data_IF_713587148470
#
_entry.id   IF_713587148470
#
_cell.length_a   1.000
_cell.length_b   1.000
_cell.length_c   1.000
_cell.angle_alpha   90.00
_cell.angle_beta   90.00
_cell.angle_gamma   90.00
#
_symmetry.space_group_name_H-M   'P 1'
#
loop_
_entity.id
_entity.type
_entity.pdbx_description
1 polymer ?
#
# COMPACT_ATOMS: atom_id res chain seq x y z
N UNK A 1 1.30 7.34 11.39
CA UNK A 1 1.78 6.26 11.15
C UNK A 1 2.33 5.34 12.98
N UNK A 2 3.61 5.95 12.72
CA UNK A 2 4.51 5.37 13.80
C UNK A 2 3.73 4.68 15.18
N UNK A 3 3.20 5.65 15.26
CA UNK A 3 2.42 5.21 16.86
C UNK A 3 1.37 4.04 16.84
N UNK A 4 0.25 4.12 16.08
CA UNK A 4 -0.67 3.92 15.63
C UNK A 4 -0.38 2.44 14.57
N UNK A 5 0.64 2.13 14.44
CA UNK A 5 0.87 0.50 13.39
C UNK A 5 0.36 -0.73 14.53
N UNK A 6 -0.19 -0.17 15.91
CA UNK A 6 0.24 -0.92 17.01
C UNK A 6 -1.50 -1.43 16.86
N UNK A 7 -2.16 -0.21 16.78
CA UNK A 7 -3.78 -0.87 16.38
C UNK A 7 -4.30 -2.11 14.98
N UNK A 8 -3.51 -1.69 14.01
CA UNK A 8 -3.69 -2.42 13.25
C UNK A 8 -3.87 -4.01 13.32
N UNK A 9 -4.88 -4.33 13.11
CA UNK A 9 -5.11 -5.87 13.43
C UNK A 9 -7.06 -6.16 13.96
N UNK A 10 -6.88 -7.04 13.85
CA UNK A 10 -8.78 -7.90 14.59
C UNK A 10 -8.46 -7.61 16.26
N UNK A 11 -9.44 -6.51 16.40
CA UNK A 11 -10.44 -6.65 17.54
C UNK A 11 -11.13 -7.05 18.23
N UNK A 12 -11.39 -8.00 19.55
CA UNK A 12 -12.40 -8.82 20.03
C UNK A 12 -12.73 -8.08 21.17
N UNK A 13 -14.58 -7.82 21.26
CA UNK A 13 -15.23 -7.05 22.33
C UNK A 13 -16.25 -8.12 22.26
N UNK A 14 -16.38 -8.53 23.97
CA UNK A 14 -17.16 -9.27 24.67
C UNK A 14 -17.64 -8.31 25.83
N UNK A 15 -19.21 -8.44 25.09
CA UNK A 15 -20.43 -8.06 26.15
C UNK A 15 -21.31 -8.68 26.03
N UNK A 16 -22.58 -8.03 27.04
CA UNK A 16 -23.69 -8.50 26.90
C UNK A 16 -24.15 -7.39 25.85
N UNK A 17 -25.12 -8.33 24.53
CA UNK A 17 -25.50 -7.29 23.35
C UNK A 17 -26.14 -6.34 23.60
N UNK A 18 -26.71 -5.00 23.64
CA UNK A 18 -27.91 -4.23 23.45
C UNK A 18 -28.91 -4.57 22.56
N UNK A 19 -28.75 -5.75 21.82
CA UNK A 19 -29.18 -5.85 20.82
C UNK A 19 -30.14 -7.68 20.66
N UNK A 20 -30.03 -8.15 22.20
CA UNK A 20 -29.88 -8.95 22.10
C UNK A 20 -31.35 -8.98 23.44
N UNK A 21 -32.02 -8.86 23.04
CA UNK A 21 -33.90 -8.88 23.93
C UNK A 21 -33.46 -10.50 25.15
N UNK A 22 -32.17 -11.33 24.87
CA UNK A 22 -32.38 -12.41 26.19
C UNK A 22 -31.03 -11.86 26.89
N UNK A 23 -30.35 -11.18 26.95
CA UNK A 23 -29.28 -10.57 27.59
C UNK A 23 -28.49 -11.20 27.58
N UNK A 24 -28.09 -11.97 26.44
CA UNK A 24 -26.40 -12.89 26.22
C UNK A 24 -25.72 -12.44 25.64
N UNK A 25 -24.39 -13.19 26.65
CA UNK A 25 -23.04 -12.57 26.23
C UNK A 25 -22.33 -12.90 24.98
N UNK A 26 -22.02 -11.97 24.31
CA UNK A 26 -21.92 -11.91 23.01
C UNK A 26 -20.18 -11.61 22.36
N UNK A 27 -19.67 -11.79 21.02
CA UNK A 27 -18.13 -11.93 20.56
C UNK A 27 -18.83 -11.07 19.74
N UNK A 28 -18.14 -9.99 19.48
CA UNK A 28 -18.06 -9.17 18.26
C UNK A 28 -16.67 -9.06 17.99
N UNK A 29 -16.51 -8.60 16.43
CA UNK A 29 -14.92 -8.90 16.13
C UNK A 29 -14.66 -7.51 15.29
N UNK A 30 -14.20 -6.29 15.54
CA UNK A 30 -13.50 -5.23 14.51
C UNK A 30 -12.46 -5.34 13.97
N UNK A 31 -12.11 -4.71 12.66
CA UNK A 31 -10.39 -5.01 12.29
C UNK A 31 -10.33 -3.22 12.02
N UNK A 32 -9.04 -3.22 12.06
CA UNK A 32 -8.62 -1.82 12.52
C UNK A 32 -7.38 -1.83 11.44
N UNK A 33 -7.81 -1.08 10.15
CA UNK A 33 -6.65 -0.40 9.16
C UNK A 33 -6.02 0.51 9.28
N UNK A 34 -5.05 0.30 9.34
CA UNK A 34 -3.86 1.58 9.94
C UNK A 34 -2.73 1.89 8.60
N UNK A 35 -2.79 2.92 7.89
CA UNK A 35 -1.71 2.84 6.70
C UNK A 35 -0.98 4.09 6.90
N UNK A 36 0.02 4.23 6.47
CA UNK A 36 1.07 5.89 6.30
C UNK A 36 0.13 6.47 5.03
N UNK A 37 -0.11 7.47 5.41
CA UNK A 37 0.12 8.68 4.23
C UNK A 37 0.71 8.56 3.34
N UNK A 38 0.82 8.09 1.96
CA UNK A 38 1.49 7.63 0.94
C UNK A 38 1.47 9.02 -0.05
N UNK A 39 2.34 10.27 -0.50
CA UNK A 39 2.49 11.03 -0.70
C UNK A 39 1.88 10.21 -2.35
N UNK A 40 0.79 10.74 -2.87
CA UNK A 40 0.62 10.12 -4.88
C UNK A 40 0.37 11.05 -5.15
N UNK A 41 1.46 12.10 -5.31
CA UNK A 41 1.81 13.48 -6.06
C UNK A 41 3.08 12.16 -6.76
N UNK A 42 2.64 11.85 -7.83
CA UNK A 42 3.46 11.34 -8.66
C UNK A 42 4.01 12.79 -9.97
N UNK A 43 4.89 13.25 -9.74
CA UNK A 43 5.92 13.85 -10.61
C UNK A 43 7.19 12.95 -11.29
N UNK A 44 6.97 12.91 -12.49
CA UNK A 44 8.30 12.75 -13.26
C UNK A 44 8.64 13.84 -14.47
N UNK A 45 9.69 13.52 -13.78
CA UNK A 45 10.93 14.43 -14.68
C UNK A 45 11.55 13.24 -15.31
N UNK A 46 12.18 13.74 -16.10
CA UNK A 46 12.22 12.97 -17.85
C UNK A 46 14.03 13.85 -18.26
N UNK A 47 15.14 13.27 -18.25
CA UNK A 47 16.48 13.99 -18.25
C UNK A 47 16.56 13.31 -19.05
N UNK A 48 16.80 14.09 -20.52
CA UNK A 48 17.60 13.80 -21.62
C UNK A 48 18.54 12.93 -22.17
N UNK A 49 19.37 13.21 -21.38
CA UNK A 49 20.51 12.00 -20.61
C UNK A 49 20.39 10.61 -20.17
N UNK A 50 19.00 10.71 -20.01
CA UNK A 50 18.95 9.33 -19.87
C UNK A 50 17.85 8.64 -20.76
N UNK A 51 17.87 9.28 -21.90
CA UNK A 51 17.04 8.98 -23.07
C UNK A 51 18.01 8.34 -24.53
N UNK A 52 17.87 7.13 -24.60
CA UNK A 52 18.48 6.76 -26.10
C UNK A 52 17.18 7.08 -26.85
N UNK A 53 17.61 8.02 -27.89
CA UNK A 53 16.54 7.97 -29.43
C UNK A 53 17.30 7.64 -30.41
N UNK A 54 16.98 6.71 -31.37
CA UNK A 54 17.14 5.83 -32.01
C UNK A 54 15.98 6.05 -33.02
N UNK A 55 16.46 6.61 -34.79
CA UNK A 55 15.72 6.66 -35.76
C UNK A 55 15.23 5.67 -36.95
N UNK A 56 14.61 5.08 -36.93
CA UNK A 56 14.72 4.26 -38.08
C UNK A 56 13.09 4.27 -39.33
N UNK A 57 13.33 3.16 -40.38
CA UNK A 57 12.66 3.48 -41.19
C UNK A 57 11.43 2.62 -41.10
N UNK A 58 10.04 3.33 -41.26
CA UNK A 58 9.05 2.65 -40.69
C UNK A 58 8.72 1.44 -41.47
N UNK A 59 8.30 0.26 -41.25
CA UNK A 59 8.03 -1.02 -41.77
C UNK A 59 6.65 -1.29 -42.34
N UNK A 60 5.92 -0.99 -43.21
CA UNK A 60 4.30 -1.32 -43.26
C UNK A 60 4.09 -1.28 -44.80
N UNK A 61 2.54 -1.37 -45.04
CA UNK A 61 2.15 -1.84 -46.31
C UNK A 61 1.88 0.17 -46.77
N UNK A 62 2.87 0.86 -47.22
CA UNK A 62 2.09 2.18 -47.36
C UNK A 62 3.59 2.30 -49.02
N UNK A 63 3.29 2.97 -50.15
CA UNK A 63 4.00 3.53 -50.99
C UNK A 63 5.25 4.16 -50.71
N UNK A 64 6.15 3.88 -51.95
CA UNK A 64 7.49 4.32 -52.16
C UNK A 64 8.21 5.24 -51.16
N UNK A 65 6.89 6.15 -50.57
CA UNK A 65 7.70 7.45 -49.95
C UNK A 65 7.77 7.09 -48.03
N UNK A 66 7.24 5.84 -47.70
CA UNK A 66 7.18 4.88 -46.37
C UNK A 66 8.75 4.78 -45.85
N UNK A 67 9.02 4.13 -47.43
CA UNK A 67 10.08 3.01 -47.22
C UNK A 67 11.86 3.79 -47.60
N UNK A 68 11.56 5.25 -48.05
CA UNK A 68 12.49 6.19 -48.18
C UNK A 68 13.15 7.07 -46.94
N UNK A 69 11.89 7.54 -46.02
CA UNK A 69 12.16 8.19 -45.43
C UNK A 69 12.24 7.74 -43.43
N UNK A 70 13.47 7.79 -42.35
CA UNK A 70 13.64 7.63 -41.67
C UNK A 70 12.51 8.10 -40.10
N UNK A 71 11.26 8.07 -40.18
CA UNK A 71 10.50 9.28 -39.93
C UNK A 71 10.03 8.28 -38.47
N UNK A 72 10.20 6.84 -38.33
CA UNK A 72 9.75 6.33 -36.88
C UNK A 72 11.03 6.21 -35.89
N UNK A 73 10.73 6.36 -34.69
CA UNK A 73 11.39 6.80 -33.68
C UNK A 73 10.81 5.58 -32.78
N UNK A 74 12.52 5.19 -31.58
CA UNK A 74 11.93 4.29 -30.43
C UNK A 74 12.56 4.95 -29.80
N UNK A 75 12.41 5.25 -28.42
CA UNK A 75 13.06 5.90 -27.31
C UNK A 75 13.18 5.10 -26.17
N UNK A 76 14.25 4.83 -25.78
CA UNK A 76 14.53 3.61 -25.00
C UNK A 76 14.99 4.81 -23.21
N UNK A 77 14.42 4.58 -22.39
CA UNK A 77 14.58 5.06 -20.87
C UNK A 77 15.94 4.21 -20.48
N UNK A 78 17.15 4.37 -20.31
CA UNK A 78 18.57 4.05 -20.17
C UNK A 78 18.17 3.17 -18.35
N UNK A 79 17.45 4.40 -17.45
CA UNK A 79 17.62 3.78 -15.70
C UNK A 79 16.40 2.33 -15.65
N UNK A 80 15.41 2.65 -16.66
CA UNK A 80 14.00 1.94 -16.12
C UNK A 80 14.25 0.43 -16.86
N UNK A 81 14.86 0.72 -18.81
CA UNK A 81 14.90 -0.18 -19.68
C UNK A 81 13.78 -0.11 -20.58
N UNK A 82 12.33 1.19 -20.18
CA UNK A 82 11.32 1.18 -20.66
C UNK A 82 11.70 1.50 -22.24
N UNK A 83 11.10 0.73 -23.42
CA UNK A 83 11.50 1.23 -24.44
C UNK A 83 10.06 1.73 -25.12
N UNK A 84 9.50 2.45 -26.18
CA UNK A 84 8.58 3.10 -26.45
C UNK A 84 9.22 3.08 -28.27
N UNK A 85 7.86 3.27 -29.44
CA UNK A 85 8.31 3.22 -30.57
C UNK A 85 6.99 4.10 -30.57
N UNK A 86 7.39 4.64 -31.58
CA UNK A 86 6.13 5.56 -32.55
C UNK A 86 6.58 5.69 -34.41
N UNK A 87 5.30 5.36 -34.90
CA UNK A 87 6.09 5.65 -36.20
C UNK A 87 4.16 6.06 -37.28
N UNK A 88 3.39 6.47 -36.35
CA UNK A 88 2.47 6.74 -36.93
C UNK A 88 1.85 8.15 -38.01
N UNK A 89 2.79 8.89 -37.47
CA UNK A 89 3.56 10.12 -38.08
C UNK A 89 4.15 10.35 -39.82
N UNK A 90 3.47 10.93 -40.40
CA UNK A 90 4.59 11.48 -41.63
C UNK A 90 6.13 12.20 -41.32
N UNK A 91 5.93 13.03 -40.16
CA UNK A 91 6.87 13.95 -39.45
C UNK A 91 7.58 13.17 -37.99
N UNK A 92 8.68 13.09 -38.25
CA UNK A 92 10.13 12.51 -37.45
C UNK A 92 9.57 13.35 -35.68
N UNK A 93 9.40 14.56 -35.86
CA UNK A 93 9.24 15.25 -34.67
C UNK A 93 7.89 15.41 -34.16
N UNK A 94 6.52 15.10 -34.67
CA UNK A 94 5.41 14.90 -34.44
C UNK A 94 5.59 13.00 -33.87
N UNK A 95 6.41 12.16 -34.21
CA UNK A 95 6.37 10.78 -33.62
C UNK A 95 7.58 11.05 -32.52
N UNK A 96 8.36 11.79 -31.86
CA UNK A 96 9.26 12.01 -30.97
C UNK A 96 8.17 12.47 -29.81
N UNK A 97 7.50 13.29 -29.59
CA UNK A 97 6.10 13.99 -29.35
C UNK A 97 5.55 12.82 -28.92
N UNK A 98 4.61 12.10 -29.56
CA UNK A 98 4.17 11.16 -29.10
C UNK A 98 5.08 9.92 -28.36
N UNK A 99 6.15 10.12 -28.63
CA UNK A 99 6.91 8.69 -27.91
C UNK A 99 7.09 8.88 -26.83
N UNK A 100 7.33 10.60 -26.68
CA UNK A 100 7.56 11.19 -25.12
C UNK A 100 6.64 11.06 -24.25
N UNK A 101 5.33 11.83 -24.78
CA UNK A 101 4.67 11.08 -23.89
C UNK A 101 3.78 9.43 -23.60
N UNK A 102 4.21 8.97 -24.57
CA UNK A 102 3.47 7.29 -24.12
C UNK A 102 4.66 6.71 -23.03
N UNK A 103 6.31 7.42 -23.39
CA UNK A 103 7.05 7.29 -22.59
C UNK A 103 6.73 7.82 -20.73
N UNK A 104 6.10 8.63 -20.98
CA UNK A 104 6.10 9.46 -19.53
C UNK A 104 4.90 8.47 -18.68
N UNK A 105 3.49 8.35 -20.17
CA UNK A 105 2.58 7.47 -19.14
C UNK A 105 3.24 6.34 -19.16
N UNK A 106 4.05 5.24 -19.39
CA UNK A 106 4.34 4.11 -18.58
C UNK A 106 5.40 4.40 -17.85
N UNK A 107 6.30 5.46 -17.38
CA UNK A 107 6.87 5.62 -16.36
C UNK A 107 5.63 5.78 -15.12
N UNK A 108 4.50 6.88 -15.68
CA UNK A 108 3.92 6.88 -13.99
C UNK A 108 3.17 5.53 -13.87
N UNK A 109 2.80 5.05 -14.75
CA UNK A 109 2.26 3.34 -14.45
C UNK A 109 3.07 2.72 -13.53
N UNK A 110 4.58 2.50 -13.93
CA UNK A 110 5.35 2.07 -13.61
C UNK A 110 5.68 2.78 -12.02
N UNK A 111 6.20 3.96 -11.70
CA UNK A 111 6.02 4.54 -10.53
C UNK A 111 5.13 4.40 -9.43
N UNK A 112 3.64 4.18 -9.90
CA UNK A 112 2.22 3.86 -9.52
C UNK A 112 2.54 2.60 -8.92
N UNK A 113 3.09 1.18 -9.63
CA UNK A 113 3.23 0.28 -9.38
C UNK A 113 4.10 -0.02 -7.83
N UNK A 114 4.87 0.78 -8.60
CA UNK A 114 6.06 0.98 -7.27
C UNK A 114 5.45 1.24 -5.51
N UNK A 115 4.60 2.35 -5.50
CA UNK A 115 4.05 3.19 -4.53
C UNK A 115 2.28 1.91 -4.28
N UNK A 116 2.23 1.02 -4.94
CA UNK A 116 0.98 0.49 -5.03
C UNK A 116 1.58 -1.11 -3.89
N UNK A 117 2.78 -1.23 -4.09
CA UNK A 117 3.94 -2.22 -3.98
C UNK A 117 4.45 -1.94 -2.48
N UNK A 118 5.18 -1.16 -2.61
CA UNK A 118 5.52 -0.75 -1.10
C UNK A 118 4.40 -0.22 -0.04
N UNK A 119 3.02 0.21 -0.96
CA UNK A 119 1.61 -0.04 0.21
C UNK A 119 1.36 -0.91 0.83
N UNK A 120 1.66 -1.84 -0.35
CA UNK A 120 1.13 -3.42 0.22
C UNK A 120 1.90 -4.01 1.09
N UNK A 121 3.34 -3.57 1.19
CA UNK A 121 4.41 -3.85 2.14
C UNK A 121 4.44 -4.11 2.90
N UNK A 122 3.69 -2.40 2.99
CA UNK A 122 3.43 -1.76 4.75
C UNK A 122 2.58 -2.16 5.44
N UNK A 123 1.41 -2.91 4.83
CA UNK A 123 0.22 -2.97 5.09
C UNK A 123 0.42 -4.44 5.55
N UNK A 124 1.06 -5.36 5.05
CA UNK A 124 1.17 -6.63 5.34
C UNK A 124 0.28 -7.60 4.94
N UNK A 125 0.24 -8.79 5.76
CA UNK A 125 -0.87 -9.71 5.12
C UNK A 125 -1.72 -9.22 6.64
N UNK A 126 -3.12 -8.54 5.79
CA UNK A 126 -4.35 -8.79 5.97
C UNK A 126 -4.94 -9.89 6.68
N UNK A 127 -4.71 -10.64 8.09
CA UNK A 127 -5.29 -11.21 8.53
C UNK A 127 -7.10 -11.50 8.54
N UNK A 128 -7.31 -12.39 7.97
CA UNK A 128 -8.72 -13.29 8.21
C UNK A 128 -9.46 -12.93 10.10
N UNK A 129 -10.69 -11.77 9.96
CA UNK A 129 -11.46 -11.83 11.04
C UNK A 129 -12.20 -13.19 11.59
N UNK A 130 -11.29 -13.34 12.74
CA UNK A 130 -11.41 -14.59 13.13
C UNK A 130 -10.97 -15.13 14.71
N UNK A 131 -10.84 -15.88 15.23
CA UNK A 131 -11.27 -16.02 16.24
C UNK A 131 -9.00 -16.45 16.58
N UNK A 132 -8.36 -16.89 15.43
CA UNK A 132 -6.62 -16.97 15.76
C UNK A 132 -6.03 -15.61 15.25
N UNK A 133 -6.64 -14.75 15.04
CA UNK A 133 -5.98 -13.44 14.27
C UNK A 133 -6.07 -12.23 14.78
N UNK A 134 -7.14 -12.36 16.51
CA UNK A 134 -7.38 -11.60 17.41
C UNK A 134 -5.86 -10.87 18.03
N UNK A 135 -5.73 -9.48 18.06
CA UNK A 135 -4.72 -8.43 18.77
C UNK A 135 -4.54 -8.48 20.24
N UNK A 136 -6.13 -7.57 20.02
CA UNK A 136 -6.62 -7.57 21.38
C UNK A 136 -8.03 -8.20 21.79
N UNK A 137 -8.27 -8.19 22.48
CA UNK A 137 -9.53 -8.74 23.65
C UNK A 137 -10.50 -7.76 24.45
N UNK A 138 -11.33 -7.31 24.40
CA UNK A 138 -11.89 -6.31 25.31
C UNK A 138 -13.09 -7.29 25.88
N UNK A 139 -12.88 -7.29 27.48
CA UNK A 139 -13.90 -8.64 27.67
C UNK A 139 -14.81 -7.16 28.79
N UNK A 140 -16.25 -7.14 28.76
CA UNK A 140 -16.70 -6.41 29.69
C UNK A 140 -17.54 -6.41 30.67
N UNK A 141 -18.33 -7.99 30.63
CA UNK A 141 -18.75 -9.60 31.43
C UNK A 141 -18.01 -10.40 31.32
N UNK A 142 -17.45 -11.17 32.42
CA UNK A 142 -18.41 -10.50 33.93
C UNK A 142 -17.79 -9.78 34.63
N UNK A 143 -16.45 -9.99 34.12
CA UNK A 143 -14.95 -8.68 34.24
C UNK A 143 -15.01 -7.98 33.48
N UNK A 144 -14.13 -6.96 33.62
CA UNK A 144 -13.32 -5.57 32.88
C UNK A 144 -12.45 -5.56 32.73
N UNK A 145 -11.68 -6.16 31.37
CA UNK A 145 -10.46 -6.65 30.97
C UNK A 145 -10.05 -5.74 29.38
N UNK A 146 -9.03 -5.24 29.47
CA UNK A 146 -8.59 -4.98 28.04
C UNK A 146 -7.11 -5.99 28.01
N UNK A 147 -7.04 -6.72 27.34
CA UNK A 147 -5.82 -7.80 27.04
C UNK A 147 -5.25 -7.89 25.70
N UNK A 148 -3.71 -7.09 25.52
CA UNK A 148 -3.39 -7.32 24.32
C UNK A 148 -2.48 -8.44 24.29
N UNK A 149 -3.18 -9.69 22.74
CA UNK A 149 -2.33 -11.05 22.95
C UNK A 149 -1.26 -11.12 22.69
N UNK A 150 -0.08 -9.80 22.16
CA UNK A 150 1.24 -9.84 21.43
C UNK A 150 2.01 -9.67 22.17
N UNK A 151 1.29 -8.86 23.09
CA UNK A 151 2.78 -8.00 24.50
C UNK A 151 2.91 -9.08 26.07
N UNK A 152 0.84 -9.80 25.91
CA UNK A 152 0.81 -10.18 27.00
C UNK A 152 0.49 -8.94 28.01
N UNK A 153 -0.26 -7.24 27.57
CA UNK A 153 -0.43 -6.12 28.40
C UNK A 153 -1.63 -5.94 28.70
N UNK A 154 -2.16 -6.12 29.91
CA UNK A 154 -3.35 -6.30 30.49
C UNK A 154 -3.70 -4.91 31.41
N UNK A 155 -4.90 -4.60 31.08
CA UNK A 155 -5.49 -3.20 31.37
C UNK A 155 -7.14 -3.32 32.31
N UNK A 156 -7.09 -3.26 33.62
CA UNK A 156 -8.63 -3.77 33.99
C UNK A 156 -9.89 -2.83 33.63
N UNK A 157 -9.16 -1.41 33.43
CA UNK A 157 -10.57 -0.70 33.19
C UNK A 157 -10.50 -0.37 31.79
N UNK A 158 -11.50 -1.12 31.44
CA UNK A 158 -11.94 -1.56 29.82
C UNK A 158 -12.44 0.14 29.44
N UNK A 159 -13.05 1.04 30.44
CA UNK A 159 -14.12 1.49 30.32
C UNK A 159 -12.84 3.23 29.37
N UNK A 160 -12.03 3.25 30.33
CA UNK A 160 -10.81 4.07 30.42
C UNK A 160 -10.19 3.75 28.72
N UNK A 161 -10.01 2.65 28.46
CA UNK A 161 -9.31 2.14 27.16
C UNK A 161 -10.02 2.66 25.78
N UNK A 162 -11.64 2.67 26.08
CA UNK A 162 -12.44 2.80 24.95
C UNK A 162 -12.64 3.93 25.22
N UNK A 163 -12.44 5.01 26.10
CA UNK A 163 -12.66 6.50 25.68
C UNK A 163 -11.37 7.15 25.60
N UNK A 164 -9.98 6.02 25.17
CA UNK A 164 -9.06 6.59 24.52
C UNK A 164 -7.65 6.50 25.21
N UNK A 165 -7.58 5.80 26.15
CA UNK A 165 -6.39 5.51 26.62
C UNK A 165 -6.02 4.87 26.60
N UNK A 166 -5.09 4.22 25.25
CA UNK A 166 -4.88 3.32 24.53
C UNK A 166 -3.07 3.11 24.66
N UNK A 167 -2.72 4.42 25.10
CA UNK A 167 -0.96 4.85 24.70
C UNK A 167 -0.44 3.63 26.08
N UNK A 168 -1.13 2.75 26.99
CA UNK A 168 -0.34 1.60 27.80
C UNK A 168 0.02 0.69 26.67
N UNK A 169 -1.20 0.23 25.73
CA UNK A 169 -0.73 -0.87 24.74
C UNK A 169 0.14 -0.87 23.56
N UNK A 170 0.11 1.21 22.68
CA UNK A 170 0.89 1.39 21.89
C UNK A 170 2.65 1.43 22.53
N UNK A 171 2.81 1.48 23.87
CA UNK A 171 4.17 1.73 24.97
C UNK A 171 4.57 0.24 24.45
N UNK A 172 3.70 -0.57 24.94
CA UNK A 172 4.22 -1.94 25.31
C UNK A 172 4.37 -2.74 24.07
N UNK A 173 3.66 -2.37 22.81
CA UNK A 173 3.88 -3.16 21.68
C UNK A 173 5.19 -2.37 20.74
N UNK A 174 5.62 -1.05 21.27
CA UNK A 174 6.50 -0.47 20.37
C UNK A 174 7.85 -0.70 20.95
N UNK A 175 7.77 -1.39 22.41
CA UNK A 175 9.19 -1.63 23.46
C UNK A 175 9.08 -3.50 22.91
N UNK A 176 8.41 -4.27 22.79
CA UNK A 176 8.05 -5.05 22.21
C UNK A 176 8.59 -5.68 20.62
N UNK A 177 8.53 -5.07 19.90
CA UNK A 177 9.28 -4.26 18.44
C UNK A 177 10.53 -4.27 18.87
N UNK A 178 11.09 -3.40 19.75
CA UNK A 178 12.92 -2.40 19.85
C UNK A 178 13.48 -3.37 20.62
N UNK A 179 12.82 -4.95 21.27
CA UNK A 179 13.25 -5.46 22.05
C UNK A 179 13.63 -7.11 21.15
N UNK A 180 13.13 -7.04 19.98
CA UNK A 180 13.22 -8.16 19.28
C UNK A 180 12.41 -8.96 19.60
N UNK A 181 11.24 -9.07 20.20
CA UNK A 181 10.72 -10.35 20.08
C UNK A 181 10.82 -11.84 21.65
N UNK A 182 11.35 -10.50 22.52
CA UNK A 182 11.65 -11.62 23.63
C UNK A 182 10.18 -11.99 24.60
N UNK A 183 9.37 -13.01 24.36
CA UNK A 183 9.44 -14.10 25.13
C UNK A 183 8.06 -14.83 24.84
N UNK A 184 8.28 -15.75 24.45
CA UNK A 184 7.41 -17.29 24.89
C UNK A 184 7.69 -17.54 26.06
N UNK A 185 6.65 -17.70 27.20
CA UNK A 185 6.52 -18.56 28.03
C UNK A 185 4.88 -18.51 28.24
#
# INVERSE_FOLDING_TARGET
>A
YGHLKSEHGVHRLVRISPFNAAGKRQTSFVSCDVMPDIDTNIDIEINDDDLRIDTYRSSGAGGQHINKTSSAIRITHIPTGIVVQCQNERSQHQNKDKAMQMLKARLYLLKQQENDQKSSDIRGDVKDINFGSQIRSYVLQPYTMVKDNRTNKEVANAGSVLDGNIDPFINAYLTWISTGKTEEK
#
